data_IF_353952647402
#
_entry.id   IF_353952647402
#
_cell.length_a   1.000
_cell.length_b   1.000
_cell.length_c   1.000
_cell.angle_alpha   90.00
_cell.angle_beta   90.00
_cell.angle_gamma   90.00
#
_symmetry.space_group_name_H-M   'P 1'
#
loop_
_entity.id
_entity.type
_entity.pdbx_description
1 polymer ?
#
# COMPACT_ATOMS: atom_id res chain seq x y z
N UNK A 1 38.85 4.28 63.41
CA UNK A 1 38.97 3.66 62.15
C UNK A 1 38.26 3.41 61.68
N UNK A 2 37.99 4.65 60.61
CA UNK A 2 38.43 4.84 59.25
C UNK A 2 37.28 3.52 58.27
N UNK A 3 36.95 4.14 57.37
CA UNK A 3 37.28 5.49 56.42
C UNK A 3 36.02 5.12 55.26
N UNK A 4 35.47 6.55 55.04
CA UNK A 4 35.49 7.15 53.35
C UNK A 4 34.45 6.10 52.49
N UNK A 5 33.71 6.82 51.96
CA UNK A 5 33.02 7.11 50.79
C UNK A 5 33.60 6.86 49.41
N UNK A 6 32.41 5.77 48.37
CA UNK A 6 32.58 5.94 46.68
C UNK A 6 31.39 6.09 46.62
N UNK A 7 30.65 7.43 46.06
CA UNK A 7 30.21 6.88 44.54
C UNK A 7 30.45 6.78 43.55
N UNK A 8 29.90 5.99 42.77
CA UNK A 8 30.47 5.58 41.52
C UNK A 8 28.83 5.73 40.88
N UNK A 9 28.98 6.50 39.33
CA UNK A 9 27.33 5.78 38.76
C UNK A 9 28.04 5.36 37.45
N UNK A 10 27.09 4.32 36.86
CA UNK A 10 26.89 4.18 35.52
C UNK A 10 25.36 3.67 35.72
N UNK A 11 25.01 4.20 34.71
CA UNK A 11 24.66 4.04 33.12
C UNK A 11 23.61 2.66 32.69
N UNK A 12 22.31 2.85 32.18
CA UNK A 12 21.87 2.73 31.43
C UNK A 12 22.08 1.18 30.97
N UNK A 13 20.80 0.87 31.10
CA UNK A 13 20.16 -0.13 29.81
C UNK A 13 18.89 0.30 30.17
N UNK A 14 18.38 1.23 29.02
CA UNK A 14 17.43 1.39 28.33
C UNK A 14 17.23 0.65 27.73
N UNK A 15 16.17 -1.05 27.58
CA UNK A 15 15.51 -1.26 26.46
C UNK A 15 14.02 -1.48 26.66
N UNK A 16 14.17 -0.25 26.50
CA UNK A 16 12.53 -0.20 26.11
C UNK A 16 12.36 -0.70 24.61
N UNK A 17 11.69 -2.10 25.09
CA UNK A 17 10.94 -2.71 23.76
C UNK A 17 9.98 -1.88 23.19
N UNK A 18 10.21 -0.95 22.27
CA UNK A 18 9.22 -0.03 21.60
C UNK A 18 8.86 -1.29 20.27
N UNK A 19 7.77 -2.04 21.33
CA UNK A 19 6.89 -2.82 20.70
C UNK A 19 6.17 -1.80 19.56
N UNK A 20 6.39 -1.68 18.74
CA UNK A 20 6.03 -0.19 17.68
C UNK A 20 4.63 -1.03 17.73
N UNK A 21 3.67 0.18 18.01
CA UNK A 21 2.23 -0.53 18.29
C UNK A 21 1.93 -0.32 16.43
N UNK A 22 0.79 -1.32 16.15
CA UNK A 22 0.74 -1.33 14.92
C UNK A 22 -0.12 0.19 14.31
N UNK A 23 0.38 1.02 13.69
CA UNK A 23 0.01 2.13 13.14
C UNK A 23 -1.48 1.95 12.46
N UNK A 24 -2.39 2.38 13.04
CA UNK A 24 -3.62 2.40 12.26
C UNK A 24 -3.94 3.09 10.72
N UNK A 25 -3.91 2.32 9.94
CA UNK A 25 -3.81 3.17 8.87
C UNK A 25 -5.34 3.64 8.24
N UNK A 26 -5.00 5.31 8.61
CA UNK A 26 -5.60 6.70 8.32
C UNK A 26 -5.64 6.76 6.93
N UNK A 27 -7.17 7.30 6.38
CA UNK A 27 -6.68 8.66 5.40
C UNK A 27 -5.67 9.38 5.04
N UNK A 28 -5.32 10.01 6.00
CA UNK A 28 -3.94 10.52 5.72
C UNK A 28 -2.74 9.95 5.77
N UNK A 29 -2.58 8.90 6.15
CA UNK A 29 -1.04 7.96 5.63
C UNK A 29 -1.69 7.37 4.02
N UNK A 30 -3.11 6.88 3.88
CA UNK A 30 -3.19 6.28 2.35
C UNK A 30 -2.67 7.23 1.75
N UNK A 31 -3.20 8.80 2.03
CA UNK A 31 -3.16 9.93 0.93
C UNK A 31 -1.19 10.07 0.90
N UNK A 32 -0.97 10.23 2.23
CA UNK A 32 0.77 9.83 1.88
C UNK A 32 1.15 8.80 1.18
N UNK A 33 0.72 8.07 1.24
CA UNK A 33 1.54 6.25 0.75
C UNK A 33 1.08 6.65 -0.99
N UNK A 34 0.34 7.29 -1.52
CA UNK A 34 -0.49 7.77 -3.12
C UNK A 34 0.46 8.62 -3.42
N UNK A 35 0.25 9.45 -2.82
CA UNK A 35 0.90 10.73 -3.33
C UNK A 35 2.54 10.97 -3.26
N UNK A 36 3.05 10.70 -2.15
CA UNK A 36 4.59 10.79 -2.32
C UNK A 36 5.69 9.03 -2.74
N UNK A 37 4.70 8.16 -2.45
CA UNK A 37 5.06 6.72 -2.83
C UNK A 37 4.80 5.75 -3.74
N UNK A 38 3.85 6.44 -4.21
CA UNK A 38 2.98 5.85 -5.56
C UNK A 38 2.13 4.27 -5.19
N UNK A 39 1.81 4.31 -4.00
CA UNK A 39 1.55 3.27 -3.17
C UNK A 39 0.29 3.34 -2.93
N UNK A 40 -1.21 2.45 -2.99
CA UNK A 40 -2.24 2.58 -2.46
C UNK A 40 -2.28 1.44 -1.35
N UNK A 41 -2.33 1.83 -0.54
CA UNK A 41 -2.66 0.90 0.76
C UNK A 41 -4.39 0.42 0.30
N UNK A 42 -4.50 -0.63 0.75
CA UNK A 42 -5.57 -1.65 0.62
C UNK A 42 -6.43 -1.41 2.07
N UNK A 43 -7.94 -1.12 2.25
CA UNK A 43 -8.49 -0.86 3.56
C UNK A 43 -9.05 -2.70 3.25
N UNK A 44 -9.11 -3.25 2.43
CA UNK A 44 -9.59 -4.46 2.02
C UNK A 44 -8.71 -5.43 1.73
N UNK A 45 -7.88 -6.59 2.51
CA UNK A 45 -6.77 -7.35 2.22
C UNK A 45 -7.13 -8.18 1.12
N UNK A 46 -6.44 -8.76 -0.38
CA UNK A 46 -6.74 -9.34 -1.22
C UNK A 46 -6.25 -10.65 -1.29
N UNK A 47 -6.57 -12.24 -0.79
CA UNK A 47 -6.39 -13.39 -1.00
C UNK A 47 -6.06 -14.19 -2.12
N UNK A 48 -5.04 -14.12 -2.82
CA UNK A 48 -4.33 -15.24 -4.02
C UNK A 48 -3.56 -16.13 -3.76
N UNK A 49 -3.40 -17.36 -3.52
CA UNK A 49 -2.28 -18.35 -4.06
C UNK A 49 -2.27 -18.44 -2.62
N UNK A 50 -2.69 -18.44 -1.40
CA UNK A 50 -2.40 -18.49 0.18
C UNK A 50 -1.68 -17.44 0.38
N UNK A 51 -1.24 -16.51 -0.06
CA UNK A 51 -1.02 -14.88 0.09
C UNK A 51 -2.05 -13.80 0.29
N UNK A 52 -1.99 -13.18 1.23
CA UNK A 52 -2.52 -11.61 1.53
C UNK A 52 -1.95 -10.71 0.69
N UNK A 53 -2.38 -9.71 -0.08
CA UNK A 53 -1.75 -8.44 -0.42
C UNK A 53 -2.84 -7.64 0.19
N UNK A 54 -1.65 -6.44 0.71
CA UNK A 54 -2.40 -5.40 1.28
C UNK A 54 -2.43 -4.01 0.68
N UNK A 55 -1.48 -3.92 -0.28
CA UNK A 55 -0.83 -2.90 -0.92
C UNK A 55 -1.10 -3.07 -2.57
N UNK A 56 -1.46 -1.85 -3.36
CA UNK A 56 -0.99 -1.90 -4.80
C UNK A 56 0.14 -1.03 -4.96
N UNK A 57 0.99 -1.42 -5.73
CA UNK A 57 2.30 0.16 -6.01
C UNK A 57 1.82 0.39 -7.97
N UNK A 58 1.70 1.35 -8.13
CA UNK A 58 1.69 1.93 -9.64
C UNK A 58 3.26 1.98 -10.18
N UNK A 59 3.00 0.59 -11.25
CA UNK A 59 4.52 0.09 -11.88
C UNK A 59 5.11 1.08 -12.91
N UNK A 60 4.02 1.98 -13.31
CA UNK A 60 4.40 3.14 -14.76
C UNK A 60 3.23 4.09 -14.49
N UNK A 61 3.55 5.09 -15.74
CA UNK A 61 2.35 6.03 -15.94
C UNK A 61 1.62 5.14 -16.85
N UNK A 62 0.08 5.89 -16.00
CA UNK A 62 -1.12 5.12 -17.08
C UNK A 62 -1.62 6.11 -17.76
N UNK A 63 -1.51 5.63 -19.44
CA UNK A 63 -1.77 6.55 -20.39
C UNK A 63 -3.21 6.20 -21.17
N UNK A 64 -3.95 7.09 -21.98
CA UNK A 64 -4.74 6.80 -22.35
C UNK A 64 -5.25 5.61 -23.00
N UNK A 65 -4.07 5.41 -23.89
CA UNK A 65 -4.15 4.25 -24.90
C UNK A 65 -4.13 2.55 -23.75
N UNK A 66 -3.90 2.56 -22.75
CA UNK A 66 -4.25 1.53 -21.69
C UNK A 66 -5.73 1.76 -21.43
N UNK A 67 -6.18 2.66 -20.99
CA UNK A 67 -7.95 2.22 -21.22
C UNK A 67 -8.59 2.03 -22.45
N UNK A 68 -8.22 2.50 -23.24
CA UNK A 68 -8.59 1.21 -25.35
C UNK A 68 -8.19 0.41 -25.38
N UNK A 69 -7.32 -0.27 -24.41
CA UNK A 69 -6.76 -1.68 -24.27
C UNK A 69 -7.45 -2.37 -23.38
N UNK A 70 -7.88 -1.71 -22.33
CA UNK A 70 -8.79 -2.51 -21.66
C UNK A 70 -10.41 -2.39 -21.99
N UNK A 71 -11.19 -1.52 -22.86
CA UNK A 71 -12.15 -1.57 -23.19
C UNK A 71 -12.43 -2.70 -24.24
N UNK A 72 -11.35 -2.81 -25.20
CA UNK A 72 -11.23 -3.89 -26.18
C UNK A 72 -10.85 -5.06 -26.00
N UNK A 73 -10.12 -5.36 -24.90
CA UNK A 73 -9.80 -6.54 -24.15
C UNK A 73 -11.17 -6.95 -23.55
N UNK A 74 -12.00 -5.69 -22.54
CA UNK A 74 -13.54 -6.19 -22.07
C UNK A 74 -14.20 -6.80 -23.35
N UNK A 75 -14.59 -6.08 -24.77
CA UNK A 75 -15.19 -6.56 -25.70
C UNK A 75 -14.90 -7.53 -26.25
N UNK A 76 -13.25 -8.14 -26.40
CA UNK A 76 -13.12 -9.15 -26.67
C UNK A 76 -13.73 -10.42 -25.64
N UNK A 77 -13.81 -10.67 -24.64
CA UNK A 77 -13.66 -11.43 -23.80
C UNK A 77 -15.41 -11.70 -23.05
N UNK A 78 -16.06 -10.98 -23.74
CA UNK A 78 -17.43 -10.35 -22.73
C UNK A 78 -18.07 -10.31 -24.15
N UNK A 79 -18.36 -9.87 -25.19
CA UNK A 79 -18.87 -9.18 -26.05
C UNK A 79 -19.48 -7.96 -26.04
N UNK A 80 -19.10 -7.19 -24.84
CA UNK A 80 -19.34 -5.91 -24.69
C UNK A 80 -18.93 -5.42 -23.50
N UNK A 81 -18.97 -3.69 -23.34
CA UNK A 81 -18.23 -3.41 -22.39
C UNK A 81 -18.69 -3.01 -21.07
N UNK A 82 -17.37 -4.37 -20.34
CA UNK A 82 -18.58 -4.26 -18.26
C UNK A 82 -17.46 -3.34 -17.79
N UNK A 83 -18.04 -2.21 -17.45
CA UNK A 83 -16.91 -1.37 -16.89
C UNK A 83 -16.22 -1.78 -15.44
N UNK A 84 -16.82 -2.57 -14.63
CA UNK A 84 -15.87 -2.95 -13.71
C UNK A 84 -14.68 -4.08 -14.16
N UNK A 85 -14.93 -4.74 -15.40
CA UNK A 85 -13.93 -5.62 -15.94
C UNK A 85 -12.73 -4.58 -16.48
N UNK A 86 -13.33 -3.42 -17.22
CA UNK A 86 -12.35 -2.50 -17.51
C UNK A 86 -11.51 -2.12 -16.78
N UNK A 87 -11.80 -1.78 -15.40
CA UNK A 87 -11.01 -1.26 -14.39
C UNK A 87 -10.00 -1.97 -13.96
N UNK A 88 -10.71 -3.48 -13.61
CA UNK A 88 -9.63 -4.40 -13.29
C UNK A 88 -8.41 -5.01 -14.52
N UNK A 89 -8.72 -5.04 -15.08
CA UNK A 89 -7.48 -5.10 -16.53
C UNK A 89 -6.77 -3.91 -16.18
N UNK A 90 -7.23 -2.65 -16.27
CA UNK A 90 -6.60 -1.25 -16.41
C UNK A 90 -5.78 -1.85 -15.08
N UNK A 91 -6.16 -1.93 -13.90
CA UNK A 91 -5.34 -2.18 -12.74
C UNK A 91 -4.25 -3.36 -13.18
N UNK A 92 -4.52 -4.39 -13.26
CA UNK A 92 -3.72 -5.60 -13.88
C UNK A 92 -2.59 -5.40 -14.39
N UNK A 93 -2.90 -4.45 -15.63
CA UNK A 93 -2.14 -4.02 -16.43
C UNK A 93 -0.91 -2.89 -15.83
N UNK A 94 -1.32 -2.21 -15.18
CA UNK A 94 -0.53 -0.77 -14.68
C UNK A 94 0.08 -0.84 -13.04
N UNK A 95 -0.49 -1.58 -12.36
CA UNK A 95 -0.30 -1.91 -11.03
C UNK A 95 0.50 -3.39 -10.71
N UNK A 96 0.83 -2.99 -9.69
CA UNK A 96 1.34 -4.38 -8.90
C UNK A 96 0.53 -4.54 -7.73
N UNK A 97 0.77 -6.21 -7.17
CA UNK A 97 -0.36 -6.27 -5.78
C UNK A 97 0.85 -6.35 -4.64
N UNK A 98 0.85 -6.35 -3.52
CA UNK A 98 2.40 -6.22 -2.82
C UNK A 98 1.38 -6.64 -1.16
N UNK A 99 2.35 -6.64 -0.49
CA UNK A 99 2.55 -6.64 1.30
C UNK A 99 3.25 -5.22 1.34
N UNK A 100 2.71 -4.89 2.24
CA UNK A 100 3.14 -2.94 2.44
C UNK A 100 4.05 -3.68 3.94
N UNK A 101 5.65 -2.93 3.78
CA UNK A 101 6.45 -2.42 4.62
C UNK A 101 6.56 -0.90 4.88
N UNK A 102 6.12 -0.18 5.86
CA UNK A 102 6.13 1.16 5.73
C UNK A 102 6.72 1.49 7.70
N UNK A 103 7.53 2.54 7.17
CA UNK A 103 8.28 3.41 8.63
C UNK A 103 7.44 4.76 8.11
N UNK A 104 7.22 5.04 9.83
CA UNK A 104 6.16 6.64 10.11
C UNK A 104 7.26 6.72 11.09
N UNK A 105 7.17 7.81 11.49
CA UNK A 105 7.50 8.73 12.46
C UNK A 105 6.55 9.78 13.20
N UNK A 106 6.63 10.37 14.22
CA UNK A 106 5.31 11.10 14.79
C UNK A 106 6.19 12.50 14.79
N UNK A 107 5.22 13.63 14.07
CA UNK A 107 5.51 15.03 14.19
C UNK A 107 4.38 15.46 14.50
N UNK A 108 4.33 16.51 15.32
CA UNK A 108 3.26 17.02 15.92
C UNK A 108 1.99 17.26 15.84
N UNK A 109 1.90 15.54 16.44
CA UNK A 109 0.41 15.28 16.61
C UNK A 109 -0.14 14.48 15.09
N UNK A 110 1.18 14.30 13.81
CA UNK A 110 1.18 14.23 12.64
C UNK A 110 1.72 12.78 12.64
N UNK A 111 1.04 12.27 11.96
CA UNK A 111 1.61 10.48 11.96
C UNK A 111 2.89 10.54 10.28
N UNK A 112 3.98 11.26 9.97
CA UNK A 112 4.78 11.11 8.91
C UNK A 112 5.30 9.97 8.58
N UNK A 113 4.54 9.58 6.63
CA UNK A 113 5.21 8.32 6.27
C UNK A 113 6.99 9.00 5.82
N UNK A 114 7.83 8.16 6.15
CA UNK A 114 8.92 8.41 5.64
C UNK A 114 9.77 7.29 4.43
N UNK A 115 9.28 5.95 4.82
CA UNK A 115 9.68 5.00 4.01
C UNK A 115 8.41 4.10 3.26
N UNK A 116 8.48 3.57 2.29
CA UNK A 116 7.33 2.41 2.04
C UNK A 116 7.90 1.47 1.11
N UNK A 117 7.85 0.27 1.16
CA UNK A 117 8.31 -0.86 0.46
C UNK A 117 7.72 -1.94 -0.01
N UNK A 118 7.72 -2.80 -0.48
CA UNK A 118 7.12 -3.98 -1.00
C UNK A 118 8.10 -5.08 -0.61
N UNK A 119 7.51 -5.79 0.15
CA UNK A 119 8.12 -7.15 0.77
C UNK A 119 7.68 -8.14 0.04
N UNK A 120 6.85 -8.50 -0.56
CA UNK A 120 6.66 -9.07 -1.98
C UNK A 120 5.79 -8.54 -2.73
N UNK A 121 5.67 -9.15 -3.72
CA UNK A 121 4.68 -8.56 -5.01
C UNK A 121 4.38 -10.01 -5.85
N UNK A 122 3.05 -9.24 -6.63
CA UNK A 122 2.67 -10.62 -7.48
C UNK A 122 1.47 -9.44 -8.87
N UNK A 123 1.61 -9.54 -9.92
CA UNK A 123 0.58 -9.25 -10.94
C UNK A 123 -0.48 -10.17 -10.37
N UNK A 124 -1.97 -9.96 -10.45
CA UNK A 124 -3.07 -10.50 -9.70
C UNK A 124 -3.80 -10.46 -11.05
N UNK A 125 -4.14 -11.68 -11.59
CA UNK A 125 -5.70 -12.12 -12.77
C UNK A 125 -6.87 -10.86 -12.25
N UNK A 126 -7.31 -10.41 -13.21
CA UNK A 126 -8.46 -9.60 -13.72
C UNK A 126 -9.14 -10.15 -12.82
N UNK A 127 -9.96 -11.63 -13.20
CA UNK A 127 -11.28 -12.03 -12.38
C UNK A 127 -10.92 -11.92 -10.51
N UNK A 128 -9.74 -12.04 -10.04
CA UNK A 128 -9.13 -11.81 -8.73
C UNK A 128 -9.87 -10.14 -8.40
N UNK A 129 -9.11 -9.55 -9.55
CA UNK A 129 -9.48 -8.06 -8.59
C UNK A 129 -10.98 -7.79 -8.87
N UNK A 130 -11.53 -8.18 -9.60
CA UNK A 130 -13.07 -7.88 -10.01
C UNK A 130 -13.53 -8.11 -8.95
N UNK A 131 -13.46 -9.06 -8.12
CA UNK A 131 -14.06 -10.26 -6.87
C UNK A 131 -13.84 -10.15 -5.44
N UNK A 132 -13.02 -9.17 -5.44
CA UNK A 132 -11.60 -8.87 -4.29
C UNK A 132 -11.38 -7.41 -3.98
N UNK A 133 -11.40 -6.66 -5.04
CA UNK A 133 -11.17 -4.74 -4.99
C UNK A 133 -12.80 -4.38 -4.30
N UNK A 134 -12.16 -3.95 -3.08
CA UNK A 134 -13.66 -3.18 -2.36
C UNK A 134 -13.75 -1.41 -3.63
N UNK A 135 -14.90 -0.88 -3.62
CA UNK A 135 -15.10 0.09 -4.02
C UNK A 135 -14.38 1.60 -3.42
N UNK A 136 -14.15 1.45 -2.22
CA UNK A 136 -13.51 2.29 -1.97
C UNK A 136 -11.81 2.44 -2.46
N UNK A 137 -11.46 1.21 -2.52
CA UNK A 137 -9.88 1.14 -3.01
C UNK A 137 -9.54 1.23 -4.52
N UNK A 138 -10.91 1.00 -5.02
CA UNK A 138 -10.88 1.68 -6.74
C UNK A 138 -10.93 3.11 -6.67
N UNK A 139 -11.54 3.85 -5.99
CA UNK A 139 -11.43 5.05 -5.49
C UNK A 139 -10.21 5.37 -5.58
N UNK A 140 -9.40 4.79 -4.60
CA UNK A 140 -8.01 5.37 -4.20
C UNK A 140 -7.17 5.16 -4.98
N UNK A 141 -7.14 4.40 -5.95
CA UNK A 141 -6.11 3.38 -7.25
C UNK A 141 -6.16 4.70 -8.07
N UNK A 142 -7.90 5.01 -8.52
CA UNK A 142 -7.97 5.71 -9.85
C UNK A 142 -7.41 6.90 -9.26
N UNK A 143 -7.19 7.33 -8.43
CA UNK A 143 -6.59 8.64 -7.89
C UNK A 143 -4.77 8.47 -8.29
N UNK A 144 -4.61 7.67 -7.52
CA UNK A 144 -3.07 7.21 -7.74
C UNK A 144 -2.53 7.24 -9.12
N UNK A 145 -3.42 6.34 -10.28
CA UNK A 145 -2.99 6.24 -11.14
C UNK A 145 -3.57 7.50 -12.46
N UNK A 146 -4.14 8.70 -11.74
CA UNK A 146 -4.65 9.62 -12.54
C UNK A 146 -3.65 10.44 -12.05
N UNK A 147 -2.51 10.53 -11.22
CA UNK A 147 -1.37 10.93 -11.08
C UNK A 147 -0.28 11.82 -11.92
N UNK A 148 0.15 12.46 -12.69
CA UNK A 148 0.80 13.20 -13.41
C UNK A 148 2.60 12.78 -12.84
#
# INVERSE_FOLDING_TARGET
MTEETKHETSTTELSSLDIAKPVQMTDSIIGQCMVEFDVCPLRAPITYNNKVYDCMVREREAVIRDRIHAEQWSIGEFDSVYIDAVRAFFIADTCRFGVLDMKTIQEDNFIRVTEVALTESAQLPVDCIVDSLAVKDYANVSHMLGKA
#
